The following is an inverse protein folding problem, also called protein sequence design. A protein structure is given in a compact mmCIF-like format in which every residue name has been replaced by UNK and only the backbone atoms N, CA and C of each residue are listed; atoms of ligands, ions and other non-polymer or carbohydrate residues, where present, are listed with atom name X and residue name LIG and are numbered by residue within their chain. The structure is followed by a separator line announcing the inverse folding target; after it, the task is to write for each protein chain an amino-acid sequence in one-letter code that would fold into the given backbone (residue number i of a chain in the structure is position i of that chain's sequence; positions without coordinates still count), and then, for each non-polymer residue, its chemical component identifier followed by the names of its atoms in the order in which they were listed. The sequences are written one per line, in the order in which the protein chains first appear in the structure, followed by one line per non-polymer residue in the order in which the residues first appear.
data_IF_029369057970
#
_entry.id   IF_029369057970
#
_cell.length_a   1.000
_cell.length_b   1.000
_cell.length_c   1.000
_cell.angle_alpha   90.00
_cell.angle_beta   90.00
_cell.angle_gamma   90.00
#
_symmetry.space_group_name_H-M   'P 1'
#
loop_
_entity.id
_entity.type
_entity.pdbx_description
1 polymer ?
#
# COMPACT_ATOMS: atom_id res chain seq x y z
N UNK A 1 -12.63 23.34 -15.83
CA UNK A 1 -11.75 22.12 -16.46
C UNK A 1 -11.15 21.35 -15.88
N UNK A 2 -10.72 20.47 -15.10
CA UNK A 2 -9.36 19.53 -15.34
C UNK A 2 -9.11 19.35 -16.76
N UNK A 3 -7.47 19.53 -16.39
CA UNK A 3 -6.86 19.00 -17.83
C UNK A 3 -6.98 16.82 -17.57
N UNK A 4 -6.89 16.60 -18.77
CA UNK A 4 -6.93 15.31 -19.39
C UNK A 4 -5.83 14.95 -18.55
N UNK A 5 -5.40 13.50 -18.98
CA UNK A 5 -4.23 12.79 -18.18
C UNK A 5 -3.64 12.84 -19.75
N UNK A 6 -2.37 13.01 -19.22
CA UNK A 6 -0.87 13.02 -19.78
C UNK A 6 -0.75 11.48 -20.45
N UNK A 7 -0.79 10.41 -19.13
CA UNK A 7 -0.80 9.71 -19.57
C UNK A 7 -2.08 8.21 -20.03
N UNK A 8 -2.68 8.66 -18.97
CA UNK A 8 -4.16 7.88 -19.56
C UNK A 8 -5.21 8.19 -19.99
N UNK A 9 -5.46 8.82 -21.12
CA UNK A 9 -6.93 9.63 -21.23
C UNK A 9 -8.20 9.35 -21.00
N UNK A 10 -8.43 7.97 -20.71
CA UNK A 10 -9.69 7.73 -19.98
C UNK A 10 -9.41 7.03 -18.32
N UNK A 11 -8.59 7.86 -17.53
CA UNK A 11 -8.23 7.95 -16.28
C UNK A 11 -8.10 9.41 -15.66
N UNK A 12 -9.00 9.18 -14.06
CA UNK A 12 -8.31 10.49 -13.41
C UNK A 12 -6.72 10.23 -12.70
N UNK A 13 -5.35 10.56 -13.29
CA UNK A 13 -4.24 10.06 -12.60
C UNK A 13 -3.90 11.72 -12.14
N UNK A 14 -2.70 11.67 -11.77
CA UNK A 14 -2.16 12.85 -11.09
C UNK A 14 -1.98 14.04 -12.25
N UNK A 15 -1.83 13.20 -13.69
CA UNK A 15 -1.37 14.51 -14.37
C UNK A 15 -2.35 15.68 -14.77
N UNK A 16 -3.57 15.00 -13.99
CA UNK A 16 -4.63 16.18 -14.06
C UNK A 16 -4.87 16.94 -13.17
N UNK A 17 -3.83 16.90 -12.09
CA UNK A 17 -3.67 18.53 -11.08
C UNK A 17 -3.68 19.14 -11.44
N UNK A 18 -3.76 20.38 -10.38
CA UNK A 18 -3.24 22.09 -10.55
C UNK A 18 -1.40 21.84 -11.36
N UNK A 19 -0.95 22.59 -12.31
CA UNK A 19 0.25 22.43 -12.31
C UNK A 19 0.96 23.27 -11.43
N UNK A 20 0.64 23.93 -10.71
CA UNK A 20 1.49 24.22 -9.42
C UNK A 20 1.66 23.37 -8.22
N UNK A 21 0.65 22.59 -8.28
CA UNK A 21 1.14 21.75 -6.85
C UNK A 21 2.06 20.40 -7.66
N UNK A 22 2.11 20.15 -9.03
CA UNK A 22 3.20 19.38 -9.60
C UNK A 22 4.78 20.07 -9.60
N UNK A 23 4.47 21.41 -9.87
CA UNK A 23 5.22 22.22 -9.59
C UNK A 23 6.16 22.55 -8.51
N UNK A 24 5.47 22.48 -7.74
CA UNK A 24 5.86 22.68 -6.22
C UNK A 24 6.89 21.15 -5.17
N UNK A 25 6.00 20.15 -5.97
CA UNK A 25 6.48 18.90 -5.24
C UNK A 25 7.79 18.68 -6.22
N UNK A 26 8.06 18.95 -7.33
CA UNK A 26 8.95 18.92 -8.06
C UNK A 26 10.42 19.42 -7.61
N UNK A 27 10.10 20.54 -6.74
CA UNK A 27 11.23 21.36 -6.63
C UNK A 27 11.48 21.35 -5.15
N UNK A 28 10.62 20.00 -4.00
CA UNK A 28 11.22 19.64 -2.80
C UNK A 28 12.55 18.81 -2.77
N UNK A 29 13.48 18.85 -1.95
CA UNK A 29 14.53 18.15 -1.90
C UNK A 29 14.44 17.15 -0.74
N UNK A 30 15.56 16.64 -0.74
CA UNK A 30 15.41 15.26 -0.13
C UNK A 30 14.91 15.75 1.97
N UNK A 31 15.67 17.17 2.17
CA UNK A 31 15.77 18.25 3.68
C UNK A 31 14.01 18.48 3.74
N UNK A 32 13.59 18.94 2.57
CA UNK A 32 12.56 19.42 2.39
C UNK A 32 10.85 18.22 3.24
N UNK A 33 11.58 17.22 2.82
CA UNK A 33 10.56 16.10 2.92
C UNK A 33 10.36 16.09 4.13
N UNK A 34 11.65 16.07 5.32
CA UNK A 34 12.01 15.47 6.22
C UNK A 34 11.19 16.65 7.08
N UNK A 35 11.02 17.76 6.59
CA UNK A 35 10.26 18.86 7.54
C UNK A 35 8.98 19.03 7.45
N UNK A 36 8.11 17.91 6.26
CA UNK A 36 7.03 17.94 5.93
C UNK A 36 5.75 17.56 7.19
N UNK A 37 6.52 16.61 8.08
CA UNK A 37 5.79 16.11 8.98
C UNK A 37 4.36 17.30 10.40
N UNK A 38 3.26 16.90 10.36
CA UNK A 38 2.14 17.49 10.94
C UNK A 38 1.95 16.94 12.22
N UNK A 39 0.70 17.34 12.90
CA UNK A 39 -0.22 16.68 13.93
C UNK A 39 -0.92 15.29 12.89
N UNK A 40 -0.26 14.15 13.51
CA UNK A 40 -1.38 13.09 12.76
C UNK A 40 -0.38 12.79 11.29
N UNK A 41 0.57 13.26 11.08
CA UNK A 41 1.25 12.79 10.12
C UNK A 41 3.09 12.83 10.16
N UNK A 42 3.69 11.67 10.21
CA UNK A 42 4.97 11.63 10.83
C UNK A 42 5.92 11.42 9.25
N UNK A 43 6.54 12.13 9.48
CA UNK A 43 7.89 11.20 8.13
C UNK A 43 9.22 11.25 8.87
N UNK A 44 9.02 9.59 8.71
CA UNK A 44 10.73 8.60 9.14
C UNK A 44 11.96 8.81 8.12
N UNK A 45 13.33 9.02 8.38
CA UNK A 45 14.00 8.49 7.47
C UNK A 45 15.25 7.68 8.23
N UNK A 46 15.62 6.63 7.51
CA UNK A 46 16.45 5.81 7.77
C UNK A 46 17.48 5.71 6.31
N UNK A 47 18.80 5.41 7.46
CA UNK A 47 20.26 5.92 6.25
C UNK A 47 20.77 4.67 5.96
N UNK A 48 20.25 3.49 6.35
CA UNK A 48 20.30 2.46 5.39
C UNK A 48 19.25 1.46 5.21
N UNK A 49 19.69 0.58 4.56
CA UNK A 49 18.32 -0.58 4.02
C UNK A 49 18.28 -1.39 5.04
N UNK A 50 19.16 -2.25 6.15
CA UNK A 50 18.85 -3.23 6.97
C UNK A 50 18.20 -2.63 8.16
N UNK A 51 17.82 -1.00 8.52
CA UNK A 51 17.60 -0.30 9.89
C UNK A 51 15.98 -0.17 9.03
N UNK A 52 15.73 0.38 7.68
CA UNK A 52 14.45 0.45 7.55
C UNK A 52 14.03 -0.54 7.03
N UNK A 53 13.98 -1.89 6.33
CA UNK A 53 13.55 -2.84 6.64
C UNK A 53 13.32 -4.12 7.98
N UNK A 54 14.47 -3.76 8.82
CA UNK A 54 14.25 -4.57 10.02
C UNK A 54 12.93 -3.25 10.63
N UNK A 55 12.61 -1.92 10.99
CA UNK A 55 11.85 -1.20 11.81
C UNK A 55 10.55 -1.64 10.54
N UNK A 56 10.33 -2.28 9.22
CA UNK A 56 9.14 -2.32 8.41
C UNK A 56 8.51 -3.69 9.41
N UNK A 57 9.54 -4.79 9.83
CA UNK A 57 9.74 -6.11 9.93
C UNK A 57 9.15 -5.87 11.47
N UNK A 58 9.53 -5.07 12.53
CA UNK A 58 8.98 -4.55 13.40
C UNK A 58 7.60 -4.58 13.48
N UNK A 59 7.01 -3.67 13.08
CA UNK A 59 5.56 -3.16 12.82
C UNK A 59 4.97 -4.62 12.93
N UNK A 60 5.07 -5.44 12.42
CA UNK A 60 4.71 -6.62 12.33
C UNK A 60 4.42 -7.13 13.87
N UNK A 61 5.71 -7.40 14.45
CA UNK A 61 6.00 -7.95 15.71
C UNK A 61 5.15 -7.02 16.36
N UNK A 62 5.63 -5.54 16.91
CA UNK A 62 4.96 -4.84 17.83
C UNK A 62 3.38 -4.81 17.71
N UNK A 63 2.63 -5.05 16.69
CA UNK A 63 1.51 -5.64 16.48
C UNK A 63 0.49 -6.80 17.25
N UNK A 64 1.54 -7.60 16.33
CA UNK A 64 1.42 -9.38 17.28
C UNK A 64 1.61 -9.37 18.71
N UNK A 65 2.38 -8.72 19.21
CA UNK A 65 3.04 -8.58 20.83
C UNK A 65 1.56 -8.28 21.51
N UNK A 66 0.83 -7.48 20.99
CA UNK A 66 -0.35 -6.77 21.89
C UNK A 66 -1.62 -7.49 21.75
N UNK A 67 -1.44 -8.52 20.76
CA UNK A 67 -2.85 -9.52 20.53
C UNK A 67 -2.96 -10.52 22.10
N UNK A 68 -4.33 -10.47 22.42
CA UNK A 68 -4.80 -11.82 23.33
C UNK A 68 -5.59 -12.37 22.83
N UNK A 69 -6.34 -13.46 23.26
CA UNK A 69 -7.45 -14.00 23.26
C UNK A 69 -8.98 -13.28 23.32
N UNK A 70 -8.64 -12.46 24.29
CA UNK A 70 -9.96 -12.05 24.33
C UNK A 70 -9.69 -10.33 23.73
N UNK A 71 -9.05 -10.27 22.81
CA UNK A 71 -8.89 -8.73 22.98
C UNK A 71 -7.57 -8.59 21.38
N UNK A 72 -8.46 -9.66 20.58
CA UNK A 72 -6.88 -10.16 19.55
C UNK A 72 -6.85 -8.51 18.31
N UNK A 73 -5.29 -8.44 17.70
CA UNK A 73 -4.87 -7.30 17.08
C UNK A 73 -4.35 -8.15 15.77
N UNK A 74 -3.81 -7.50 15.01
CA UNK A 74 -3.10 -8.01 13.62
C UNK A 74 -2.47 -6.54 13.44
N UNK A 75 -2.35 -6.82 11.65
CA UNK A 75 -1.58 -6.18 11.11
C UNK A 75 -2.17 -6.40 9.33
N UNK A 76 -2.39 -5.28 8.60
CA UNK A 76 -2.78 -5.88 7.25
C UNK A 76 -1.43 -5.24 6.53
N UNK A 77 -1.12 -6.04 6.12
CA UNK A 77 0.35 -6.22 5.19
C UNK A 77 0.28 -6.06 3.42
N UNK A 78 1.51 -5.27 2.63
CA UNK A 78 1.93 -5.60 1.52
C UNK A 78 2.67 -6.83 1.12
N UNK A 79 2.19 -7.01 -0.16
CA UNK A 79 3.68 -7.93 -0.93
C UNK A 79 4.23 -6.76 -1.84
N UNK A 80 5.06 -5.69 -1.50
CA UNK A 80 6.18 -5.05 -2.22
C UNK A 80 6.17 -3.46 -1.21
N UNK A 81 7.07 -3.78 -0.48
CA UNK A 81 8.74 -4.62 -1.03
C UNK A 81 8.44 -5.85 0.09
N UNK A 82 8.89 -6.62 0.21
CA UNK A 82 8.95 -8.17 0.59
C UNK A 82 10.21 -8.51 1.68
N UNK A 83 11.24 -7.63 1.83
CA UNK A 83 12.43 -7.83 2.58
C UNK A 83 12.29 -7.88 3.84
N UNK A 84 11.51 -7.77 4.53
CA UNK A 84 10.88 -7.32 5.81
C UNK A 84 10.05 -9.07 5.97
N UNK A 85 9.35 -9.44 5.34
CA UNK A 85 8.91 -11.05 5.88
C UNK A 85 9.66 -11.99 6.38
N UNK A 86 10.80 -12.21 5.45
CA UNK A 86 11.79 -13.08 6.42
C UNK A 86 12.53 -12.40 7.35
N UNK A 87 12.77 -11.40 7.72
CA UNK A 87 12.84 -10.82 9.28
C UNK A 87 11.75 -10.97 10.32
N UNK A 88 10.82 -10.96 9.77
CA UNK A 88 9.27 -10.73 10.72
C UNK A 88 9.10 -12.59 11.25
N UNK A 89 9.64 -13.69 10.44
CA UNK A 89 9.38 -14.84 10.65
C UNK A 89 10.88 -14.92 11.29
N UNK A 90 12.11 -14.78 11.23
CA UNK A 90 13.09 -14.54 12.39
C UNK A 90 12.72 -14.30 13.43
N UNK A 91 12.15 -12.91 13.58
CA UNK A 91 12.11 -12.35 15.15
C UNK A 91 10.90 -13.09 15.76
N UNK A 92 10.09 -13.35 14.83
CA UNK A 92 8.75 -14.27 15.71
C UNK A 92 9.27 -15.33 16.01
N UNK A 93 10.36 -16.11 15.76
CA UNK A 93 10.77 -17.64 16.04
C UNK A 93 11.85 -17.36 17.15
N UNK A 94 12.59 -16.33 16.89
CA UNK A 94 13.95 -16.07 17.97
C UNK A 94 13.43 -15.22 19.00
N UNK A 95 11.96 -14.54 19.23
CA UNK A 95 11.35 -14.23 20.34
C UNK A 95 10.27 -14.80 21.22
N UNK A 96 10.05 -16.22 20.30
CA UNK A 96 8.93 -17.15 20.96
C UNK A 96 7.64 -16.18 20.62
N UNK A 97 7.38 -15.60 19.65
CA UNK A 97 5.85 -14.58 19.56
C UNK A 97 5.08 -15.49 19.38
N UNK A 98 3.86 -15.86 20.50
CA UNK A 98 2.50 -16.38 20.12
C UNK A 98 1.89 -15.68 19.33
N UNK A 99 1.34 -16.44 17.77
CA UNK A 99 0.54 -15.79 17.02
C UNK A 99 -0.68 -16.06 16.97
N UNK A 100 -1.00 -17.43 17.40
CA UNK A 100 -2.27 -18.24 18.09
C UNK A 100 -3.92 -17.48 18.22
N UNK A 101 -3.73 -16.10 18.41
CA UNK A 101 -4.75 -14.83 18.92
C UNK A 101 -4.69 -13.51 17.91
N UNK A 102 -3.22 -14.38 17.17
CA UNK A 102 -3.29 -12.60 16.06
C UNK A 102 -4.12 -12.82 14.63
N UNK A 103 -3.89 -11.97 14.49
CA UNK A 103 -4.51 -11.86 12.75
C UNK A 103 -3.35 -10.90 11.56
N UNK A 104 -4.09 -11.14 10.46
CA UNK A 104 -2.85 -10.74 9.20
C UNK A 104 -4.64 -10.52 8.13
N UNK A 105 -3.87 -9.31 7.51
CA UNK A 105 -5.01 -9.29 6.37
C UNK A 105 -4.08 -8.84 4.98
N UNK A 106 -3.85 -9.55 4.40
CA UNK A 106 -3.05 -9.85 3.08
C UNK A 106 -3.95 -7.91 2.46
N UNK A 107 -3.30 -7.98 1.58
CA UNK A 107 -3.69 -6.03 1.23
C UNK A 107 -4.43 -6.26 -0.15
N UNK A 108 -3.81 -7.36 -0.81
CA UNK A 108 -3.93 -6.98 -2.39
C UNK A 108 -4.43 -8.74 -2.86
N UNK A 109 -4.69 -9.06 -4.10
CA UNK A 109 -4.48 -10.59 -4.66
C UNK A 109 -4.70 -9.98 -6.38
N UNK A 110 -4.11 -10.94 -7.49
CA UNK A 110 -4.28 -10.22 -8.61
C UNK A 110 -5.76 -11.18 -8.91
N UNK A 111 -6.90 -10.77 -9.81
CA UNK A 111 -7.46 -10.99 -10.27
C UNK A 111 -8.08 -11.23 -11.61
N UNK A 112 -8.42 -12.07 -12.42
CA UNK A 112 -8.26 -13.10 -13.71
C UNK A 112 -9.46 -14.05 -13.35
N UNK A 113 -10.12 -14.23 -14.62
CA UNK A 113 -11.23 -14.91 -14.92
C UNK A 113 -12.05 -15.10 -13.91
N UNK A 114 -12.78 -13.75 -13.46
CA UNK A 114 -13.90 -14.03 -12.73
C UNK A 114 -13.22 -14.80 -10.93
N UNK A 115 -11.58 -14.41 -10.54
CA UNK A 115 -11.65 -15.08 -9.31
C UNK A 115 -9.95 -14.71 -9.25
N UNK A 116 -9.73 -14.66 -8.24
CA UNK A 116 -8.18 -14.70 -7.76
C UNK A 116 -7.47 -15.70 -8.60
N UNK A 117 -6.46 -15.16 -8.37
CA UNK A 117 -4.90 -16.03 -9.12
C UNK A 117 -4.77 -16.98 -8.14
N UNK A 118 -4.42 -18.39 -8.33
CA UNK A 118 -4.33 -19.22 -7.99
C UNK A 118 -2.82 -19.30 -6.77
N UNK A 119 -2.70 -19.75 -5.52
CA UNK A 119 -1.61 -19.92 -5.07
C UNK A 119 -0.21 -20.44 -5.49
N UNK A 120 -0.92 -21.13 -6.62
CA UNK A 120 0.64 -21.91 -7.19
C UNK A 120 0.79 -20.54 -8.21
N UNK A 121 -0.13 -19.38 -8.56
CA UNK A 121 0.16 -18.23 -9.54
C UNK A 121 1.77 -17.80 -9.24
N UNK A 122 2.84 -17.78 -10.40
CA UNK A 122 3.83 -17.23 -10.01
C UNK A 122 4.05 -15.46 -9.39
N UNK A 123 2.84 -14.92 -9.65
CA UNK A 123 2.20 -13.42 -9.21
C UNK A 123 1.88 -13.69 -8.02
N UNK A 124 1.31 -14.47 -7.40
CA UNK A 124 0.09 -14.61 -6.32
C UNK A 124 0.70 -13.92 -5.47
N UNK A 125 0.09 -13.30 -4.61
CA UNK A 125 0.76 -12.67 -3.23
C UNK A 125 0.42 -12.96 -1.81
N UNK A 126 -0.70 -14.17 -2.18
CA UNK A 126 -0.89 -14.68 -1.02
C UNK A 126 0.09 -16.17 -1.12
N UNK A 127 0.83 -16.63 -2.30
CA UNK A 127 1.99 -17.39 -2.26
C UNK A 127 3.17 -16.86 -1.46
N UNK A 128 3.35 -15.50 -1.87
CA UNK A 128 4.27 -14.80 -1.38
C UNK A 128 4.51 -14.30 0.17
N UNK A 129 3.44 -14.23 0.53
CA UNK A 129 3.24 -14.21 1.89
C UNK A 129 3.60 -15.41 2.73
N UNK A 130 2.89 -16.25 2.16
CA UNK A 130 3.27 -17.45 2.78
C UNK A 130 4.72 -18.30 2.67
N UNK A 131 5.15 -18.18 1.38
CA UNK A 131 6.20 -18.92 1.39
C UNK A 131 7.83 -17.38 1.83
N UNK A 132 7.51 -16.53 2.07
CA UNK A 132 8.62 -15.57 2.38
C UNK A 132 8.60 -15.21 4.49
N UNK A 133 7.21 -15.96 4.65
CA UNK A 133 6.44 -15.57 6.33
C UNK A 133 6.16 -16.60 7.05
N UNK A 134 4.86 -16.47 6.42
CA UNK A 134 3.96 -17.34 7.74
C UNK A 134 4.63 -19.10 7.62
N UNK A 135 4.96 -19.60 6.33
CA UNK A 135 5.32 -21.13 6.58
C UNK A 135 7.20 -21.39 6.77
N UNK A 136 7.63 -20.09 7.52
CA UNK A 136 8.55 -20.25 8.03
C UNK A 136 8.51 -19.69 10.02
N UNK A 137 7.65 -20.13 10.03
CA UNK A 137 6.92 -19.59 11.58
C UNK A 137 7.32 -21.19 12.18
N UNK A 138 7.45 -21.12 13.42
CA UNK A 138 7.38 -22.79 14.40
C UNK A 138 6.21 -22.79 14.12
N UNK A 139 5.20 -23.92 13.83
CA UNK A 139 4.30 -24.63 14.12
C UNK A 139 3.47 -24.34 15.51
N UNK A 140 4.48 -24.30 16.60
CA UNK A 140 4.17 -24.33 17.88
C UNK A 140 3.69 -22.78 18.00
N UNK A 141 4.17 -21.86 17.01
CA UNK A 141 4.05 -20.13 16.75
C UNK A 141 2.47 -19.48 16.02
N UNK A 142 2.57 -20.74 15.35
CA UNK A 142 1.61 -20.36 13.96
C UNK A 142 0.27 -19.82 14.12
N UNK A 143 -0.23 -18.75 13.65
CA UNK A 143 -1.13 -18.07 13.13
C UNK A 143 -2.42 -18.96 12.89
N UNK A 144 -3.43 -19.64 12.85
CA UNK A 144 -4.47 -20.29 12.88
C UNK A 144 -4.58 -19.50 11.15
N UNK A 145 -5.10 -20.81 10.22
CA UNK A 145 -5.59 -20.25 8.82
C UNK A 145 -6.53 -19.41 8.96
N UNK A 146 -7.58 -19.74 9.69
CA UNK A 146 -8.79 -18.59 9.83
C UNK A 146 -8.38 -17.41 9.83
N UNK A 147 -7.66 -17.13 10.66
CA UNK A 147 -6.84 -15.67 11.21
C UNK A 147 -5.98 -14.88 9.88
N UNK A 148 -5.57 -16.15 8.95
CA UNK A 148 -5.46 -15.23 7.72
C UNK A 148 -6.30 -15.11 6.69
N UNK A 149 -6.36 -13.43 6.57
CA UNK A 149 -7.43 -13.42 5.55
C UNK A 149 -6.88 -13.11 4.26
N UNK A 150 -6.76 -14.00 4.08
CA UNK A 150 -6.40 -13.16 2.02
C UNK A 150 -8.19 -13.38 1.07
N UNK A 151 -7.69 -11.80 0.12
CA UNK A 151 -8.48 -11.55 -0.68
C UNK A 151 -9.12 -12.74 -1.26
N UNK A 152 -10.61 -12.93 -0.76
CA UNK A 152 -11.01 -13.97 -1.90
C UNK A 152 -11.96 -13.38 -2.81
N UNK A 153 -12.63 -13.80 -4.07
CA UNK A 153 -13.57 -12.84 -4.77
C UNK A 153 -14.67 -13.25 -4.54
N UNK A 154 -14.87 -14.58 -4.06
CA UNK A 154 -16.13 -14.86 -3.63
C UNK A 154 -16.82 -14.60 -2.15
N UNK A 155 -15.45 -13.80 -1.28
CA UNK A 155 -15.58 -14.12 -0.05
C UNK A 155 -14.97 -12.41 0.54
N UNK A 156 -15.59 -11.73 -0.75
CA UNK A 156 -15.03 -10.00 -0.47
C UNK A 156 -16.06 -9.71 0.37
N UNK A 157 -17.42 -9.68 1.21
CA UNK A 157 -17.81 -9.08 2.82
C UNK A 157 -17.17 -9.78 3.53
N UNK A 158 -16.79 -11.49 3.67
CA UNK A 158 -16.75 -11.60 5.07
C UNK A 158 -14.89 -11.39 5.26
N UNK A 159 -14.19 -10.98 3.92
CA UNK A 159 -12.79 -10.51 4.37
C UNK A 159 -12.89 -8.96 4.67
N UNK A 160 -13.76 -8.07 4.50
CA UNK A 160 -14.42 -6.69 5.27
C UNK A 160 -14.72 -6.91 6.54
N UNK A 161 -15.62 -7.72 6.55
CA UNK A 161 -16.12 -8.02 8.23
C UNK A 161 -14.88 -8.71 9.37
N UNK A 162 -13.86 -9.22 8.50
CA UNK A 162 -13.11 -9.55 9.95
C UNK A 162 -12.23 -8.40 10.23
N UNK A 163 -12.10 -7.69 9.34
CA UNK A 163 -11.61 -6.21 10.25
C UNK A 163 -12.38 -5.70 11.31
N UNK A 164 -13.96 -6.67 12.10
CA UNK A 164 -14.38 -5.91 13.04
C UNK A 164 -14.35 -6.94 14.45
N UNK A 165 -13.74 -8.60 14.00
CA UNK A 165 -13.34 -9.68 14.82
C UNK A 165 -12.05 -8.72 15.62
N UNK A 166 -11.18 -8.22 15.09
CA UNK A 166 -9.87 -8.00 15.44
C UNK A 166 -9.41 -6.64 15.25
N UNK A 167 -8.77 -6.05 16.17
CA UNK A 167 -8.48 -4.35 15.78
C UNK A 167 -7.39 -4.27 14.85
N UNK A 168 -7.30 -4.23 13.32
CA UNK A 168 -6.17 -4.14 12.86
C UNK A 168 -5.22 -3.14 13.74
N UNK A 169 -3.86 -3.05 13.96
CA UNK A 169 -3.24 -1.76 14.27
C UNK A 169 -2.70 -0.68 13.46
N UNK A 170 -2.02 -1.37 12.42
CA UNK A 170 -1.16 -1.01 11.57
C UNK A 170 -1.67 -1.87 10.10
N UNK A 171 -2.26 -0.41 9.21
CA UNK A 171 -2.16 -0.83 8.12
C UNK A 171 -0.41 -0.42 7.46
N UNK A 172 0.11 -1.33 6.85
CA UNK A 172 1.60 -1.33 6.00
C UNK A 172 1.29 -1.17 4.39
N UNK A 173 2.28 -0.50 3.79
CA UNK A 173 2.11 -0.61 2.37
C UNK A 173 3.15 0.57 1.67
N UNK A 174 3.52 -0.03 0.47
CA UNK A 174 4.01 1.00 -0.23
C UNK A 174 3.59 1.95 -0.95
N UNK A 175 4.21 2.35 -1.87
CA UNK A 175 3.49 3.49 -2.88
C UNK A 175 3.65 2.94 -4.11
N UNK A 176 2.61 2.64 -5.20
CA UNK A 176 2.76 2.40 -6.43
C UNK A 176 3.04 3.93 -7.42
N UNK A 177 3.78 3.65 -8.90
CA UNK A 177 3.88 4.55 -9.53
C UNK A 177 2.47 5.68 -9.80
N UNK A 178 1.41 5.14 -9.96
CA UNK A 178 0.43 5.99 -9.81
C UNK A 178 -0.34 6.73 -8.97
N UNK A 179 0.76 6.67 -7.46
CA UNK A 179 0.52 7.47 -6.21
C UNK A 179 -0.90 6.36 -5.30
N UNK A 180 -1.11 5.73 -5.29
CA UNK A 180 -1.69 4.68 -4.63
C UNK A 180 -1.40 4.13 -3.39
N UNK A 181 -2.29 3.64 -2.37
CA UNK A 181 -1.59 2.26 -1.56
C UNK A 181 -2.65 1.36 -1.77
N UNK A 182 -2.40 0.16 -1.73
CA UNK A 182 -2.95 -1.15 -2.13
C UNK A 182 -3.26 -0.73 -4.00
N UNK A 183 -4.21 -1.34 -4.09
CA UNK A 183 -4.22 -1.00 -5.95
C UNK A 183 -5.58 -0.15 -5.73
N UNK A 184 -5.49 0.86 -4.96
CA UNK A 184 -6.59 1.72 -4.99
C UNK A 184 -6.04 2.94 -6.13
N UNK A 185 -6.35 2.58 -6.99
CA UNK A 185 -6.21 3.02 -8.33
C UNK A 185 -6.77 4.44 -8.79
N UNK A 186 -6.03 5.24 -9.28
CA UNK A 186 -7.19 6.72 -9.83
C UNK A 186 -8.08 5.58 -11.01
N UNK A 187 -9.34 6.52 -10.52
CA UNK A 187 -10.62 6.11 -11.64
C UNK A 187 -10.58 6.25 -13.13
N UNK A 188 -11.19 5.59 -13.63
CA UNK A 188 -11.85 5.56 -15.17
C UNK A 188 -12.89 6.86 -15.31
N UNK A 189 -12.87 7.87 -16.25
CA UNK A 189 -13.48 8.65 -16.92
C UNK A 189 -14.36 8.58 -17.83
N UNK A 190 -15.28 7.51 -16.71
CA UNK A 190 -16.42 6.78 -17.31
C UNK A 190 -17.74 7.27 -16.35
N UNK A 191 -18.77 7.09 -17.00
CA UNK A 191 -20.13 7.10 -16.39
C UNK A 191 -20.14 8.36 -15.58
N UNK A 192 -20.67 8.52 -13.94
CA UNK A 192 -20.97 9.49 -13.25
C UNK A 192 -19.30 10.26 -12.80
N UNK A 193 -18.37 10.07 -13.71
CA UNK A 193 -16.78 9.91 -12.87
C UNK A 193 -16.48 10.62 -14.81
N UNK A 194 -17.13 10.88 -15.65
CA UNK A 194 -16.88 11.78 -17.05
C UNK A 194 -16.11 12.73 -17.09
N UNK A 195 -16.59 13.27 -16.14
CA UNK A 195 -16.27 15.15 -16.37
C UNK A 195 -15.49 15.72 -14.82
N UNK A 196 -15.38 15.31 -13.97
CA UNK A 196 -15.10 15.04 -12.78
C UNK A 196 -14.54 13.27 -12.14
N UNK A 197 -13.50 13.66 -11.29
CA UNK A 197 -13.02 12.79 -10.42
C UNK A 197 -13.84 12.60 -9.23
N UNK A 198 -13.90 11.12 -8.55
CA UNK A 198 -14.50 11.31 -6.98
C UNK A 198 -14.17 12.40 -6.26
N UNK A 199 -14.50 12.87 -5.92
CA UNK A 199 -14.77 13.97 -4.44
C UNK A 199 -14.09 12.96 -3.80
N UNK A 200 -12.83 13.13 -2.31
CA UNK A 200 -12.56 12.90 -1.43
C UNK A 200 -13.61 11.59 -0.54
N UNK A 201 -14.23 12.01 -0.27
CA UNK A 201 -15.53 11.26 0.40
C UNK A 201 -16.26 10.23 -0.19
N UNK A 202 -16.95 10.50 -1.77
CA UNK A 202 -16.99 9.37 -2.62
C UNK A 202 -16.12 8.29 -2.39
N UNK A 203 -14.46 8.82 -3.20
CA UNK A 203 -13.58 7.52 -2.67
C UNK A 203 -13.20 6.99 -1.59
N UNK A 204 -13.78 7.96 -0.66
CA UNK A 204 -13.47 6.79 0.71
C UNK A 204 -14.53 5.77 1.43
N UNK A 205 -15.74 6.14 0.50
CA UNK A 205 -16.93 5.13 0.75
C UNK A 205 -16.45 4.02 -0.26
N UNK A 206 -15.86 3.55 -1.09
CA UNK A 206 -15.43 2.47 -1.70
C UNK A 206 -14.46 1.22 -0.77
N UNK A 207 -15.21 0.21 -0.47
CA UNK A 207 -14.84 -0.93 0.43
C UNK A 207 -13.56 -1.74 -0.38
N UNK A 208 -13.31 -3.44 -0.19
CA UNK A 208 -12.88 -4.06 -0.64
C UNK A 208 -13.63 -3.86 -2.20
N UNK A 209 -12.97 -4.81 -2.87
CA UNK A 209 -13.80 -4.75 -4.05
C UNK A 209 -12.15 -5.23 -5.29
N UNK A 210 -13.20 -5.68 -6.45
CA UNK A 210 -12.33 -6.03 -7.57
C UNK A 210 -12.12 -4.33 -8.24
N UNK A 211 -11.19 -4.05 -8.58
CA UNK A 211 -10.32 -2.86 -9.44
C UNK A 211 -9.90 -3.00 -10.81
N UNK A 212 -10.28 -2.33 -11.48
CA UNK A 212 -9.38 -2.25 -13.25
C UNK A 212 -8.03 -1.12 -13.10
N UNK A 213 -7.30 -1.90 -13.23
CA UNK A 213 -5.69 -1.01 -12.86
C UNK A 213 -5.08 -0.38 -13.63
N UNK A 214 -4.62 1.27 -13.34
CA UNK A 214 -4.55 1.87 -14.62
C UNK A 214 -2.66 1.58 -15.54
N UNK A 215 -2.87 1.98 -16.57
CA UNK A 215 -1.84 1.75 -17.39
C UNK A 215 -0.64 1.86 -16.66
N UNK A 216 0.05 2.28 -15.63
CA UNK A 216 1.11 2.54 -15.25
C UNK A 216 1.16 2.00 -13.97
N UNK A 217 0.12 1.43 -13.08
CA UNK A 217 0.41 0.06 -12.51
C UNK A 217 0.48 -1.13 -13.06
N UNK A 218 0.27 -1.28 -14.20
CA UNK A 218 0.42 -2.81 -15.21
C UNK A 218 1.90 -2.52 -15.47
N UNK A 219 2.08 -1.21 -15.92
CA UNK A 219 3.54 -1.04 -16.63
C UNK A 219 4.36 -1.39 -14.85
N UNK A 220 4.56 -0.68 -14.04
CA UNK A 220 4.99 -0.95 -12.96
C UNK A 220 5.20 -2.36 -12.53
N UNK A 221 3.53 -3.15 -12.20
CA UNK A 221 4.15 -4.64 -11.67
C UNK A 221 4.82 -5.48 -13.53
N UNK A 222 4.76 -5.04 -14.00
CA UNK A 222 5.76 -5.80 -15.36
C UNK A 222 7.28 -5.36 -15.15
N UNK A 223 7.88 -4.32 -15.02
CA UNK A 223 9.07 -3.81 -14.55
C UNK A 223 9.59 -4.72 -13.78
N UNK A 224 8.81 -4.75 -12.14
CA UNK A 224 9.46 -5.14 -10.93
C UNK A 224 8.98 -6.69 -10.46
N UNK A 225 8.48 -7.33 -11.19
CA UNK A 225 7.87 -8.64 -10.64
C UNK A 225 7.43 -9.49 -12.30
N UNK A 226 7.10 -8.57 -13.06
CA UNK A 226 6.72 -9.73 -14.81
C UNK A 226 7.54 -9.95 -15.46
N UNK A 227 8.90 -9.54 -15.09
CA UNK A 227 10.18 -9.92 -15.82
C UNK A 227 10.00 -8.83 -17.26
N UNK A 228 9.50 -7.72 -17.20
CA UNK A 228 9.08 -6.93 -18.07
C UNK A 228 7.80 -7.04 -19.05
N UNK A 229 7.10 -8.06 -19.32
CA UNK A 229 6.34 -8.92 -19.83
C UNK A 229 4.94 -8.61 -19.03
N UNK A 230 4.12 -7.47 -20.05
CA UNK A 230 2.82 -6.57 -19.87
C UNK A 230 1.89 -7.59 -19.72
N UNK A 231 1.75 -8.01 -20.57
CA UNK A 231 0.75 -9.15 -20.66
C UNK A 231 0.94 -10.55 -19.60
N UNK A 232 2.00 -10.64 -18.86
CA UNK A 232 1.89 -11.70 -17.84
C UNK A 232 1.28 -10.82 -16.41
N UNK A 233 1.12 -9.29 -16.16
CA UNK A 233 -0.15 -8.78 -15.74
C UNK A 233 -1.18 -8.61 -15.60
N UNK A 234 -1.91 -9.30 -14.55
CA UNK A 234 -3.42 -8.90 -14.62
C UNK A 234 -3.51 -7.78 -14.74
N UNK A 235 -4.95 -7.23 -15.67
CA UNK A 235 -5.15 -5.84 -15.24
C UNK A 235 -6.30 -5.71 -14.35
N UNK A 236 -6.80 -6.34 -14.02
CA UNK A 236 -7.12 -6.14 -12.48
C UNK A 236 -6.63 -7.17 -11.12
N UNK A 237 -7.14 -6.59 -10.05
CA UNK A 237 -7.37 -7.10 -9.06
C UNK A 237 -8.06 -7.02 -7.97
N UNK A 238 -7.71 -7.90 -6.81
CA UNK A 238 -8.55 -7.69 -5.57
C UNK A 238 -7.90 -6.88 -4.64
N UNK A 239 -8.28 -5.73 -4.07
CA UNK A 239 -7.79 -4.64 -3.13
C UNK A 239 -8.93 -4.38 -1.97
N UNK A 240 -7.81 -3.91 -0.70
CA UNK A 240 -8.21 -3.25 0.01
C UNK A 240 -8.95 -2.27 0.03
N UNK A 241 -9.91 -1.89 0.49
CA UNK A 241 -10.33 -0.38 0.08
C UNK A 241 -10.42 0.16 1.01
N UNK A 242 -10.83 1.86 0.82
CA UNK A 242 -10.67 3.21 2.04
C UNK A 242 -11.46 2.58 3.17
N UNK A 243 -12.61 2.25 3.16
CA UNK A 243 -13.50 1.99 4.59
C UNK A 243 -13.11 1.13 4.98
N UNK A 244 -12.13 -0.23 5.05
CA UNK A 244 -11.02 -1.18 5.80
C UNK A 244 -10.24 -0.14 6.30
N UNK A 245 -8.89 0.95 5.36
CA UNK A 245 -8.46 1.38 5.90
C UNK A 245 -8.59 2.33 6.67
N UNK A 246 -9.66 2.70 6.83
CA UNK A 246 -10.32 3.94 8.40
C UNK A 246 -10.86 3.58 9.19
N UNK A 247 -10.82 1.97 9.35
CA UNK A 247 -10.90 0.71 10.59
C UNK A 247 -9.26 0.51 10.90
N UNK A 248 -8.54 1.00 10.40
CA UNK A 248 -6.79 0.69 11.06
C UNK A 248 -6.28 1.98 12.06
N UNK A 249 -6.10 2.00 13.29
CA UNK A 249 -5.54 2.64 14.17
C UNK A 249 -4.08 3.59 13.47
N UNK A 250 -3.24 3.21 12.08
CA UNK A 250 -2.47 3.84 11.97
C UNK A 250 -2.17 3.34 10.57
N UNK A 251 -1.94 4.05 9.44
CA UNK A 251 -1.38 3.69 8.09
C UNK A 251 0.39 4.12 7.98
N UNK A 252 1.09 3.11 7.69
CA UNK A 252 2.45 3.36 7.66
C UNK A 252 2.75 3.35 6.37
N UNK A 253 3.11 3.89 5.15
CA UNK A 253 3.95 3.69 4.17
C UNK A 253 5.04 3.64 3.85
N UNK A 254 5.89 2.94 3.53
CA UNK A 254 7.30 2.50 3.20
C UNK A 254 8.01 2.77 2.08
N UNK A 255 9.13 3.72 1.86
CA UNK A 255 9.48 4.33 0.55
C UNK A 255 10.77 3.64 0.70
N UNK A 256 11.06 2.69 0.01
CA UNK A 256 12.86 1.87 0.18
C UNK A 256 13.44 2.89 -1.32
N UNK A 257 12.85 3.51 -2.04
CA UNK A 257 13.02 4.19 -3.50
C UNK A 257 13.64 3.17 -4.66
N UNK A 258 13.39 1.90 -4.59
CA UNK A 258 14.05 0.99 -5.64
C UNK A 258 13.59 1.25 -7.15
N UNK A 259 11.96 1.94 -7.06
CA UNK A 259 11.27 1.89 -7.82
C UNK A 259 11.47 3.58 -8.95
N UNK A 260 12.13 4.33 -8.61
CA UNK A 260 12.85 5.66 -9.43
C UNK A 260 11.51 6.43 -9.43
N UNK A 261 10.63 6.42 -8.40
CA UNK A 261 9.57 7.41 -8.50
C UNK A 261 9.87 8.61 -7.56
N UNK A 262 10.95 9.41 -7.56
CA UNK A 262 11.35 10.46 -6.96
C UNK A 262 10.52 11.17 -6.55
N UNK A 263 9.80 11.91 -7.96
CA UNK A 263 8.29 12.77 -7.66
C UNK A 263 7.29 12.28 -7.25
N UNK A 264 6.90 10.95 -7.10
CA UNK A 264 5.84 10.55 -6.71
C UNK A 264 5.75 10.77 -4.40
N UNK A 265 7.09 10.23 -4.17
CA UNK A 265 6.95 10.68 -2.54
C UNK A 265 7.07 11.80 -2.30
N UNK A 266 7.66 12.90 -3.17
CA UNK A 266 7.43 14.18 -2.94
C UNK A 266 5.88 14.67 -2.99
N UNK A 267 4.92 14.28 -4.16
CA UNK A 267 3.48 14.38 -4.11
C UNK A 267 2.89 14.25 -3.17
N UNK A 268 3.53 13.05 -2.84
CA UNK A 268 1.96 12.77 -1.87
C UNK A 268 2.29 13.10 -0.25
N UNK A 269 3.55 13.24 -0.16
CA UNK A 269 4.25 13.81 0.92
C UNK A 269 3.51 15.37 1.28
N UNK A 270 4.24 15.99 0.22
CA UNK A 270 3.60 17.42 0.00
C UNK A 270 1.86 17.34 0.33
N UNK A 271 1.07 16.78 -0.59
CA UNK A 271 -0.40 17.05 -0.59
C UNK A 271 -0.70 16.49 0.89
N UNK A 272 -0.34 15.26 1.28
CA UNK A 272 -1.27 14.84 3.38
C UNK A 272 -0.21 15.99 3.79
N UNK A 273 0.98 16.50 3.93
CA UNK A 273 1.24 17.50 4.93
C UNK A 273 0.25 18.66 4.60
N UNK A 274 0.07 19.17 3.17
CA UNK A 274 -0.86 20.70 3.42
C UNK A 274 -2.30 20.32 3.41
N UNK A 275 -3.27 18.93 3.45
CA UNK A 275 -4.15 18.50 3.63
C UNK A 275 -4.95 18.94 2.41
N UNK A 276 -4.49 18.06 0.96
CA UNK A 276 -4.90 18.38 -0.07
C UNK A 276 -5.56 17.37 -0.42
N UNK A 277 -6.65 16.62 -0.16
CA UNK A 277 -6.67 15.58 -0.58
C UNK A 277 -7.67 15.07 -1.97
N UNK A 278 -6.91 14.39 -3.21
CA UNK A 278 -7.32 14.32 -4.16
C UNK A 278 -7.55 13.09 -4.85
N UNK A 279 -8.75 12.53 -5.44
CA UNK A 279 -9.13 11.01 -5.96
C UNK A 279 -8.22 11.15 -7.73
N UNK A 280 -7.62 11.73 -7.52
CA UNK A 280 -6.68 11.75 -8.68
C UNK A 280 -5.14 11.18 -8.40
N UNK A 281 -4.86 11.34 -7.27
CA UNK A 281 -3.61 10.90 -6.18
C UNK A 281 -4.66 9.99 -5.12
N UNK A 282 -4.60 9.24 -5.10
CA UNK A 282 -5.00 8.11 -3.75
C UNK A 282 -4.72 8.04 -2.86
N UNK A 283 -3.55 8.13 -2.58
CA UNK A 283 -2.46 8.19 -1.63
C UNK A 283 -2.57 9.87 -0.54
N UNK A 284 -3.30 10.94 -1.64
CA UNK A 284 -3.15 12.23 -0.63
C UNK A 284 -4.28 12.16 0.19
N UNK A 285 -5.54 11.02 -0.22
CA UNK A 285 -6.87 11.06 0.99
C UNK A 285 -6.19 10.35 2.30
N UNK A 286 -5.05 9.73 2.14
CA UNK A 286 -4.59 9.49 3.83
C UNK A 286 -4.23 11.23 4.85
N UNK A 287 -4.19 12.22 3.98
CA UNK A 287 -4.42 13.75 4.60
C UNK A 287 -5.25 13.35 5.63
N UNK A 288 -6.42 12.91 5.92
CA UNK A 288 -7.76 13.06 6.14
C UNK A 288 -7.40 11.74 7.66
N UNK A 289 -6.59 10.71 7.47
CA UNK A 289 -6.27 9.67 8.42
C UNK A 289 -5.91 10.19 9.71
N UNK A 290 -6.08 9.72 10.54
CA UNK A 290 -5.63 10.61 11.51
C UNK A 290 -4.14 9.75 12.34
N UNK A 291 -3.71 9.25 11.70
CA UNK A 291 -2.18 8.58 12.40
C UNK A 291 -2.05 7.72 11.16
N UNK A 292 -0.80 8.84 10.12
CA UNK A 292 -0.25 8.53 9.29
C UNK A 292 1.59 8.55 9.18
N UNK A 293 1.81 7.80 9.00
CA UNK A 293 3.72 7.81 9.03
C UNK A 293 4.23 7.27 7.70
N UNK A 294 5.23 8.00 7.18
CA UNK A 294 5.63 7.96 5.61
C UNK A 294 6.82 7.32 6.50
N UNK A 295 7.81 6.76 5.96
CA UNK A 295 8.86 5.74 6.05
C UNK A 295 9.64 5.95 4.75
N UNK A 296 11.00 6.59 4.12
CA UNK A 296 11.63 6.91 3.97
C UNK A 296 13.42 5.94 4.48
N UNK A 297 14.04 5.47 2.67
CA UNK A 297 15.28 5.16 2.70
C UNK A 297 15.67 6.41 2.55
N UNK A 298 16.52 7.03 2.97
CA UNK A 298 17.33 8.61 2.47
C UNK A 298 18.21 8.74 1.37
N UNK A 299 18.89 7.51 0.94
CA UNK A 299 19.75 7.72 -0.57
C UNK A 299 18.39 7.28 -1.37
N UNK A 300 17.66 6.04 -1.11
CA UNK A 300 16.08 5.88 -2.15
C UNK A 300 15.16 7.50 -2.63
N UNK A 301 15.79 8.74 -2.20
CA UNK A 301 14.41 9.68 -2.30
C UNK A 301 14.76 10.07 -3.51
N UNK A 302 16.40 10.29 -4.25
CA UNK A 302 16.41 10.42 -5.83
C UNK A 302 16.11 12.15 -5.70
N UNK A 303 16.51 12.54 -7.06
CA UNK A 303 15.87 13.65 -7.88
C UNK A 303 14.93 13.53 -8.68
N UNK A 304 14.11 15.00 -8.74
CA UNK A 304 13.86 15.22 -9.98
C UNK A 304 14.03 16.19 -10.67
N UNK A 305 15.41 16.36 -10.84
CA UNK A 305 15.92 17.14 -11.95
C UNK A 305 16.40 15.83 -13.05
N UNK A 306 15.99 16.45 -14.27
CA UNK A 306 16.25 15.59 -15.52
C UNK A 306 16.90 15.77 -16.03
N UNK A 307 18.41 14.60 -16.20
CA UNK A 307 19.66 14.40 -16.53
C UNK A 307 19.41 12.99 -17.57
N UNK A 308 20.29 13.28 -18.68
CA UNK A 308 20.13 11.84 -19.35
C UNK A 308 21.41 11.52 -19.10
N UNK A 309 21.28 10.02 -19.15
CA UNK A 309 22.66 9.70 -18.49
C UNK A 309 23.29 8.74 -19.55
#
# INVERSE_FOLDING_TARGET
MRNLSKVARDYWDYTTLDPRILDEAARLTAADIAGLARPGFIVKMYDTLESFFLAEALEYVWAWRQSTPSRPTGICGPIGPTEQLPLVAQIVNDLQVDLRSCHFWAMDEWYRDGREVPVTHPLSFARADLELCFNRIDPKLSMPEENLHFIKANAVREYSASYDLARCLIMQGGQGEVKHWAFNDPVRRDGKFKDAPPTPAEYRALGTRVVDLHPMTIIQNARTSGGGVVSSVPSQALSVGPVETWKTEKVSIWHPGWHDNPFGLRLTTLMISKKIPDSSVPMSLLADHPNVQFNFYRAGIGTCEAEMH
#
